data_IF_592237542721
#
_entry.id   IF_592237542721
#
_cell.length_a   1.000
_cell.length_b   1.000
_cell.length_c   1.000
_cell.angle_alpha   90.00
_cell.angle_beta   90.00
_cell.angle_gamma   90.00
#
_symmetry.space_group_name_H-M   'P 1'
#
loop_
_entity.id
_entity.type
_entity.pdbx_description
1 polymer ?
#
# COMPACT_ATOMS: atom_id res chain seq x y z
N UNK A 1 -6.37 -25.62 1.78
CA UNK A 1 -5.70 -25.04 0.61
C UNK A 1 -6.42 -23.92 -0.18
N UNK A 2 -7.20 -23.36 -0.86
CA UNK A 2 -8.06 -22.54 -1.86
C UNK A 2 -7.39 -21.38 -1.44
N UNK A 3 -7.57 -20.94 0.27
CA UNK A 3 -7.35 -19.21 0.43
C UNK A 3 -5.67 -19.41 0.59
N UNK A 4 -5.21 -20.00 1.01
CA UNK A 4 -3.21 -20.01 0.52
C UNK A 4 -2.91 -19.90 -0.85
N UNK A 5 -3.63 -20.89 -1.75
CA UNK A 5 -3.01 -20.57 -3.50
C UNK A 5 -3.31 -19.07 -3.64
N UNK A 6 -4.85 -18.81 -3.12
CA UNK A 6 -4.74 -17.51 -3.62
C UNK A 6 -3.91 -16.15 -2.73
N UNK A 7 -3.72 -16.51 -1.85
CA UNK A 7 -2.35 -15.80 -0.88
C UNK A 7 -1.42 -16.16 -1.68
N UNK A 8 -0.87 -17.28 -2.25
CA UNK A 8 0.48 -16.98 -2.85
C UNK A 8 0.15 -16.48 -4.08
N UNK A 9 -0.73 -16.53 -4.94
CA UNK A 9 -1.28 -15.62 -6.32
C UNK A 9 -1.07 -13.91 -6.13
N UNK A 10 -2.24 -13.82 -5.19
CA UNK A 10 -1.73 -12.13 -5.15
C UNK A 10 -0.15 -11.61 -4.76
N UNK A 11 0.69 -12.44 -3.99
CA UNK A 11 1.97 -11.98 -3.35
C UNK A 11 2.89 -12.58 -4.89
N UNK A 12 2.86 -13.17 -5.52
CA UNK A 12 3.14 -13.34 -6.70
C UNK A 12 3.06 -12.14 -7.45
N UNK A 13 2.06 -11.17 -7.83
CA UNK A 13 1.29 -10.53 -8.80
C UNK A 13 1.73 -9.34 -7.97
N UNK A 14 1.97 -9.07 -6.69
CA UNK A 14 2.30 -7.92 -5.89
C UNK A 14 4.13 -8.30 -6.34
N UNK A 15 5.19 -8.70 -5.87
CA UNK A 15 6.29 -8.89 -6.11
C UNK A 15 6.44 -8.56 -7.76
N UNK A 16 5.81 -9.30 -8.83
CA UNK A 16 5.80 -8.73 -10.19
C UNK A 16 5.53 -7.02 -10.48
N UNK A 17 4.53 -6.70 -9.84
CA UNK A 17 4.46 -5.28 -9.49
C UNK A 17 6.10 -4.59 -9.71
N UNK A 18 6.18 -4.53 -8.04
CA UNK A 18 7.86 -4.25 -7.51
C UNK A 18 8.69 -4.65 -8.44
N UNK A 19 8.89 -5.57 -9.24
CA UNK A 19 10.09 -6.02 -9.80
C UNK A 19 9.71 -4.94 -11.44
N UNK A 20 8.81 -4.64 -12.26
CA UNK A 20 8.42 -4.22 -13.08
C UNK A 20 8.69 -2.55 -12.62
N UNK A 21 8.60 -2.23 -11.75
CA UNK A 21 8.72 -0.84 -11.35
C UNK A 21 10.00 -0.35 -11.06
N UNK A 22 11.10 -1.62 -10.26
CA UNK A 22 12.26 -1.56 -10.08
C UNK A 22 12.84 -1.51 -11.39
N UNK A 23 12.81 -2.36 -12.77
CA UNK A 23 12.90 -2.29 -13.88
C UNK A 23 12.51 -1.30 -14.54
N UNK A 24 12.02 -0.25 -14.47
CA UNK A 24 11.53 1.18 -14.86
C UNK A 24 12.19 1.99 -14.39
N UNK A 25 13.05 1.60 -13.14
CA UNK A 25 13.71 3.20 -12.58
C UNK A 25 13.08 3.72 -11.48
N UNK A 26 12.14 3.04 -11.36
CA UNK A 26 11.25 3.91 -10.70
C UNK A 26 11.39 4.07 -8.99
N UNK A 27 11.64 2.72 -8.98
CA UNK A 27 11.57 2.21 -7.23
C UNK A 27 13.49 1.42 -7.35
N UNK A 28 14.42 1.92 -6.53
CA UNK A 28 15.71 1.11 -6.11
C UNK A 28 15.49 0.73 -4.96
N UNK A 29 14.80 -1.27 -4.96
CA UNK A 29 15.27 -1.73 -3.71
C UNK A 29 15.96 -3.19 -4.32
N UNK A 30 16.67 -4.11 -3.09
CA UNK A 30 16.45 -4.90 -3.38
C UNK A 30 15.95 -5.98 -3.87
N UNK A 31 16.27 -7.34 -4.71
CA UNK A 31 15.62 -8.19 -4.70
C UNK A 31 15.13 -9.27 -3.82
N UNK A 32 16.05 -8.81 -3.04
CA UNK A 32 15.62 -9.03 -1.06
C UNK A 32 14.16 -9.05 -0.62
N UNK A 33 14.47 -7.55 -0.36
CA UNK A 33 13.65 -6.80 -0.03
C UNK A 33 11.96 -6.55 -0.55
N UNK A 34 12.54 -6.75 -2.18
CA UNK A 34 10.93 -6.77 -2.98
C UNK A 34 10.04 -7.84 -2.26
N UNK A 35 9.98 -8.91 -1.88
CA UNK A 35 9.29 -10.01 -1.32
C UNK A 35 8.99 -9.51 0.17
N UNK A 36 10.07 -8.93 0.96
CA UNK A 36 9.07 -8.08 2.60
C UNK A 36 8.06 -7.30 2.02
N UNK A 37 8.17 -5.70 1.06
CA UNK A 37 7.52 -4.95 0.81
C UNK A 37 6.46 -5.69 0.18
N UNK A 38 6.07 -6.50 -0.77
CA UNK A 38 5.17 -6.86 -1.13
C UNK A 38 4.39 -7.63 0.14
N UNK A 39 4.83 -8.43 0.94
CA UNK A 39 4.39 -9.00 1.91
C UNK A 39 3.33 -7.69 2.75
N UNK A 40 4.18 -6.78 3.19
CA UNK A 40 3.78 -5.77 3.67
C UNK A 40 2.59 -4.63 3.29
N UNK A 41 2.56 -4.71 2.08
CA UNK A 41 1.64 -4.46 1.30
C UNK A 41 0.50 -5.49 1.26
N UNK A 42 0.30 -6.44 1.49
CA UNK A 42 -0.73 -7.37 1.40
C UNK A 42 -1.11 -7.28 2.97
N UNK A 43 -0.51 -7.37 3.69
CA UNK A 43 -0.74 -7.31 5.59
C UNK A 43 -1.14 -5.41 5.75
N UNK A 44 -1.13 -5.06 4.77
CA UNK A 44 -1.38 -3.94 5.21
C UNK A 44 -3.00 -3.29 4.20
N UNK A 45 -3.35 -3.80 2.86
CA UNK A 45 -4.55 -4.24 2.49
C UNK A 45 -5.59 -4.30 3.09
N UNK A 46 -4.59 -6.15 3.70
CA UNK A 46 -6.24 -6.64 4.16
C UNK A 46 -6.28 -6.59 5.75
N UNK A 47 -5.61 -5.92 6.37
CA UNK A 47 -5.74 -5.13 7.52
C UNK A 47 -6.37 -4.20 8.30
N UNK A 48 -6.20 -3.48 6.90
CA UNK A 48 -6.60 -1.83 6.93
C UNK A 48 -8.22 -2.33 7.26
N UNK A 49 -9.16 -2.04 6.94
CA UNK A 49 -10.11 -2.52 7.47
C UNK A 49 -10.76 -3.03 8.51
N UNK A 50 -10.00 -3.68 9.26
CA UNK A 50 -9.99 -4.22 10.43
C UNK A 50 -9.39 -2.98 11.42
N UNK A 51 -8.26 -2.49 11.48
CA UNK A 51 -7.61 -1.22 11.92
C UNK A 51 -8.71 -0.08 12.13
N UNK A 52 -9.55 0.34 10.83
CA UNK A 52 -10.11 1.59 11.21
C UNK A 52 -11.74 1.22 12.12
N UNK A 53 -11.40 -0.60 11.76
CA UNK A 53 -13.17 -0.69 12.38
C UNK A 53 -12.84 -0.67 13.80
N UNK A 54 -11.75 -0.99 14.41
CA UNK A 54 -11.53 -1.24 16.03
C UNK A 54 -10.92 0.22 16.81
N UNK A 55 -10.14 1.25 15.74
CA UNK A 55 -9.61 2.63 16.28
C UNK A 55 -10.23 3.75 15.73
N UNK A 56 -10.83 3.56 14.91
CA UNK A 56 -11.59 5.25 14.50
C UNK A 56 -13.02 5.21 14.45
N UNK A 57 -13.78 4.17 14.84
CA UNK A 57 -15.46 3.92 14.58
C UNK A 57 -15.19 4.01 16.32
N UNK A 58 -15.67 5.12 16.70
CA UNK A 58 -15.92 5.14 18.54
C UNK A 58 -17.54 4.58 18.91
N UNK A 59 -18.46 5.13 17.69
CA UNK A 59 -19.74 4.28 17.79
C UNK A 59 -20.67 3.41 16.95
N UNK A 60 -21.02 2.18 17.31
CA UNK A 60 -22.00 1.11 16.07
C UNK A 60 -22.26 1.80 15.47
N UNK A 61 -22.78 2.56 15.05
CA UNK A 61 -23.86 3.44 14.09
C UNK A 61 -22.66 4.24 13.02
N UNK A 62 -21.48 3.99 13.11
CA UNK A 62 -20.27 4.64 12.25
C UNK A 62 -19.83 4.10 11.31
N UNK A 63 -19.75 4.19 10.00
CA UNK A 63 -19.56 3.68 8.83
C UNK A 63 -18.20 4.00 8.40
N UNK A 64 -17.21 2.54 7.75
CA UNK A 64 -15.98 2.74 7.17
C UNK A 64 -16.48 4.04 6.00
N UNK A 65 -16.45 5.33 5.84
CA UNK A 65 -16.17 6.08 4.49
C UNK A 65 -15.47 5.45 3.36
N UNK A 66 -15.46 5.59 1.83
CA UNK A 66 -14.52 5.53 0.99
C UNK A 66 -13.28 6.23 1.48
N UNK A 67 -13.44 7.69 1.82
CA UNK A 67 -12.00 8.60 2.05
C UNK A 67 -11.12 7.50 3.27
N UNK A 68 -11.52 7.08 4.31
CA UNK A 68 -10.97 6.09 5.12
C UNK A 68 -10.38 5.10 4.44
N UNK A 69 -11.10 4.18 3.54
CA UNK A 69 -10.33 3.60 2.82
C UNK A 69 -9.39 3.53 2.06
N UNK A 70 -9.26 4.87 1.29
CA UNK A 70 -8.14 5.53 0.74
C UNK A 70 -6.87 5.68 1.12
N UNK A 71 -7.22 5.78 2.98
CA UNK A 71 -6.19 5.84 3.98
C UNK A 71 -5.21 4.51 3.70
N UNK A 72 -5.91 3.80 3.25
CA UNK A 72 -4.92 2.54 3.02
C UNK A 72 -3.94 2.53 2.48
N UNK A 73 -4.51 3.01 0.83
CA UNK A 73 -3.95 3.14 -0.04
C UNK A 73 -2.41 4.33 -0.05
N UNK A 74 -2.88 5.05 0.79
CA UNK A 74 -2.07 6.14 1.54
C UNK A 74 -0.94 5.54 2.42
N UNK A 75 -0.81 4.58 2.95
CA UNK A 75 0.00 3.83 3.87
C UNK A 75 0.83 3.15 2.77
N UNK A 76 0.47 2.47 1.95
CA UNK A 76 0.98 1.60 0.76
C UNK A 76 1.89 3.03 0.01
N UNK A 77 1.40 3.75 -0.34
CA UNK A 77 2.53 4.78 -0.64
C UNK A 77 3.27 5.28 0.27
N UNK A 78 3.37 5.52 1.75
CA UNK A 78 4.25 5.39 2.71
C UNK A 78 5.36 4.12 2.60
N UNK A 79 5.33 3.22 2.40
CA UNK A 79 6.08 1.91 2.30
C UNK A 79 7.05 2.04 1.12
N UNK A 80 6.33 2.48 0.21
CA UNK A 80 7.49 2.72 -1.30
C UNK A 80 8.04 3.60 -1.13
N UNK A 81 7.65 4.95 -0.32
CA UNK A 81 8.55 6.00 -0.38
C UNK A 81 9.90 5.91 -0.30
N UNK A 82 10.47 5.45 0.73
CA UNK A 82 12.17 4.97 0.86
C UNK A 82 12.83 4.61 -0.49
N UNK A 83 12.07 3.52 -0.92
CA UNK A 83 12.57 3.62 -2.42
C UNK A 83 12.49 3.93 -3.47
N UNK A 84 11.92 5.20 -3.79
CA UNK A 84 11.95 6.07 -4.83
C UNK A 84 13.34 6.51 -4.80
N UNK A 85 13.28 6.49 -6.42
CA UNK A 85 14.78 7.10 -6.94
C UNK A 85 14.22 8.56 -6.94
N UNK A 86 15.22 9.05 -7.10
CA UNK A 86 15.64 10.59 -7.39
C UNK A 86 14.62 11.57 -8.27
N UNK A 87 14.55 10.77 -9.49
CA UNK A 87 13.89 11.00 -10.30
C UNK A 87 12.67 10.50 -10.40
N UNK A 88 11.53 10.01 -9.94
CA UNK A 88 10.23 10.00 -10.14
C UNK A 88 9.75 10.08 -8.36
N UNK A 89 10.78 10.86 -7.49
CA UNK A 89 10.22 11.15 -6.12
C UNK A 89 8.89 12.33 -6.48
N UNK A 90 9.80 13.11 -6.85
CA UNK A 90 8.81 14.13 -7.27
C UNK A 90 7.33 13.99 -7.66
N UNK A 91 7.33 13.40 -9.02
CA UNK A 91 6.01 13.00 -9.67
C UNK A 91 5.06 12.10 -9.21
N UNK A 92 6.18 11.15 -8.33
CA UNK A 92 4.98 10.19 -7.59
C UNK A 92 4.44 10.70 -6.22
N UNK A 93 5.24 11.93 -5.48
CA UNK A 93 4.57 12.66 -4.57
C UNK A 93 3.96 13.27 -5.19
N UNK A 94 3.36 14.03 -6.56
CA UNK A 94 2.63 15.27 -6.53
C UNK A 94 1.30 14.20 -7.33
N UNK A 95 1.34 13.09 -7.51
CA UNK A 95 0.73 12.46 -7.99
C UNK A 95 -0.19 11.33 -6.81
N UNK A 96 0.66 11.66 -5.53
CA UNK A 96 -0.12 10.65 -4.93
C UNK A 96 -0.78 11.93 -4.22
N UNK A 97 -0.59 12.95 -4.04
CA UNK A 97 -1.18 14.24 -3.48
C UNK A 97 -2.63 14.55 -4.06
N UNK A 98 -2.19 14.24 -5.12
CA UNK A 98 -3.37 14.47 -6.01
C UNK A 98 -4.53 13.32 -6.27
N UNK A 99 -4.47 12.41 -5.68
CA UNK A 99 -5.09 11.11 -6.22
C UNK A 99 -5.52 10.56 -4.58
N UNK A 100 -4.80 10.70 -3.62
CA UNK A 100 -4.55 10.12 -2.76
C UNK A 100 -4.30 11.19 -2.01
N UNK A 101 -4.71 12.17 -1.19
CA UNK A 101 -4.22 13.35 -0.22
C UNK A 101 -4.11 12.74 1.16
N UNK A 102 -3.59 12.87 1.98
CA UNK A 102 -3.51 12.50 3.65
C UNK A 102 -4.45 12.90 4.32
N UNK A 103 -5.16 11.60 4.43
CA UNK A 103 -6.31 11.83 5.49
C UNK A 103 -6.36 12.95 6.69
N UNK A 104 -7.24 13.43 6.75
CA UNK A 104 -7.75 14.68 7.94
C UNK A 104 -7.16 13.72 9.66
N UNK A 105 -7.57 12.59 9.63
CA UNK A 105 -7.55 11.96 10.58
C UNK A 105 -6.10 11.33 10.83
N UNK A 106 -5.54 11.02 9.78
CA UNK A 106 -3.86 10.50 10.01
C UNK A 106 -2.85 12.22 10.15
#
# INVERSE_FOLDING_TARGET
>A
ARYRDFFRSCQQKTEAIYHCLHDANIIQISPRDIQGLALNTWIVVTSWYSFLQCNLLSNSDESITLDMLKGGVYQIFQLERPYLTNEYREQVETMQEAFIPKPDWL
#
